data_IF_988542871305
#
_entry.id   IF_988542871305
#
_cell.length_a   1.000
_cell.length_b   1.000
_cell.length_c   1.000
_cell.angle_alpha   90.00
_cell.angle_beta   90.00
_cell.angle_gamma   90.00
#
_symmetry.space_group_name_H-M   'P 1'
#
loop_
_entity.id
_entity.type
_entity.pdbx_description
1 polymer ?
#
# COMPACT_ATOMS: atom_id res chain seq x y z
N UNK A 1 -15.55 20.55 20.13
CA UNK A 1 -14.09 20.47 20.07
C UNK A 1 -14.06 21.67 19.50
N UNK A 2 -12.99 22.66 20.08
CA UNK A 2 -12.28 23.83 19.69
C UNK A 2 -11.05 23.13 18.52
N UNK A 3 -11.21 24.42 17.17
CA UNK A 3 -10.63 24.26 16.48
C UNK A 3 -8.72 23.28 16.47
N UNK A 4 -8.39 23.83 17.53
CA UNK A 4 -7.22 23.60 17.94
C UNK A 4 -7.11 22.24 18.56
N UNK A 5 -7.76 21.61 19.21
CA UNK A 5 -8.47 20.58 19.62
C UNK A 5 -8.08 19.21 18.58
N UNK A 6 -8.81 19.76 17.85
CA UNK A 6 -9.07 18.40 16.51
C UNK A 6 -7.87 18.65 15.40
N UNK A 7 -7.33 19.58 15.52
CA UNK A 7 -5.83 19.68 14.70
C UNK A 7 -4.91 18.44 15.47
N UNK A 8 -4.22 19.48 17.03
CA UNK A 8 -3.91 18.08 17.57
C UNK A 8 -3.99 16.73 17.36
N UNK A 9 -5.28 16.58 17.76
CA UNK A 9 -6.24 15.07 17.82
C UNK A 9 -5.83 14.40 16.36
N UNK A 10 -5.88 14.98 15.35
CA UNK A 10 -5.61 14.93 14.07
C UNK A 10 -4.13 14.20 13.67
N UNK A 11 -3.44 15.02 14.05
CA UNK A 11 -1.33 14.88 14.21
C UNK A 11 -1.27 13.76 15.10
N UNK A 12 -1.58 13.40 16.34
CA UNK A 12 -1.72 12.66 17.07
C UNK A 12 -1.99 11.01 16.62
N UNK A 13 -3.26 11.07 15.89
CA UNK A 13 -3.95 9.76 15.35
C UNK A 13 -3.15 9.37 14.32
N UNK A 14 -2.55 10.52 13.18
CA UNK A 14 -1.61 10.39 12.18
C UNK A 14 -0.18 9.68 12.16
N UNK A 15 0.50 10.50 13.82
CA UNK A 15 1.46 9.91 14.23
C UNK A 15 1.25 8.25 14.41
N UNK A 16 0.53 7.63 15.32
CA UNK A 16 0.44 6.45 15.71
C UNK A 16 0.04 5.20 14.19
N UNK A 17 -0.97 6.14 13.67
CA UNK A 17 -0.81 5.02 12.54
C UNK A 17 0.47 5.16 11.50
N UNK A 18 1.23 5.77 11.37
CA UNK A 18 2.17 6.43 10.77
C UNK A 18 3.70 5.22 11.92
N UNK A 19 3.19 5.26 13.02
CA UNK A 19 4.21 4.40 13.47
C UNK A 19 3.81 2.91 13.31
N UNK A 20 2.40 2.76 13.53
CA UNK A 20 1.84 1.18 13.28
C UNK A 20 2.17 0.87 11.61
N UNK A 21 2.57 1.87 10.92
CA UNK A 21 2.71 1.16 9.01
C UNK A 21 4.22 1.02 9.50
N UNK A 22 4.99 1.66 10.26
CA UNK A 22 6.36 1.17 9.78
C UNK A 22 6.77 0.11 10.84
N UNK A 23 6.62 -0.10 11.81
CA UNK A 23 6.31 -1.16 12.64
C UNK A 23 6.14 -2.82 11.86
N UNK A 24 4.60 -2.40 10.76
CA UNK A 24 4.18 -3.71 9.99
C UNK A 24 5.92 -3.39 9.07
N UNK A 25 5.97 -2.74 8.57
CA UNK A 25 7.07 -2.52 7.06
C UNK A 25 8.70 -3.33 7.71
N UNK A 26 8.80 -3.34 9.42
CA UNK A 26 9.70 -4.30 9.58
C UNK A 26 9.78 -5.45 9.40
N UNK A 27 8.56 -5.98 9.05
CA UNK A 27 8.02 -7.31 9.32
C UNK A 27 8.80 -7.71 7.80
N UNK A 28 9.16 -6.97 7.23
CA UNK A 28 9.18 -7.08 5.47
C UNK A 28 10.84 -8.03 6.17
N UNK A 29 11.28 -7.89 6.60
CA UNK A 29 13.07 -8.65 6.82
C UNK A 29 12.49 -10.31 6.66
N UNK A 30 10.91 -10.71 6.81
CA UNK A 30 10.99 -12.08 6.88
C UNK A 30 10.82 -12.10 5.44
N UNK A 31 11.64 -13.11 4.78
CA UNK A 31 11.31 -13.20 3.37
C UNK A 31 9.97 -13.54 3.03
N UNK A 32 9.16 -14.82 3.77
CA UNK A 32 7.86 -14.88 2.96
C UNK A 32 7.04 -13.86 3.21
N UNK A 33 7.15 -13.14 3.92
CA UNK A 33 6.47 -11.48 4.37
C UNK A 33 6.45 -10.23 3.99
N UNK A 34 7.89 -10.38 2.90
CA UNK A 34 8.26 -9.13 2.12
C UNK A 34 7.21 -8.66 0.94
N UNK A 35 5.95 -9.22 0.50
CA UNK A 35 5.15 -8.92 -0.65
C UNK A 35 3.79 -8.11 0.32
N UNK A 36 3.61 -9.13 1.61
CA UNK A 36 2.22 -9.11 2.45
C UNK A 36 2.02 -7.94 3.14
N UNK A 37 3.30 -7.57 3.88
CA UNK A 37 3.70 -6.45 4.81
C UNK A 37 3.18 -5.08 4.36
N UNK A 38 3.84 -4.81 3.31
CA UNK A 38 3.53 -3.62 2.40
C UNK A 38 1.86 -3.14 2.22
N UNK A 39 1.34 -4.83 1.96
CA UNK A 39 0.10 -4.64 1.95
C UNK A 39 -0.56 -4.16 2.95
N UNK A 40 -0.59 -4.79 3.82
CA UNK A 40 -1.34 -4.54 5.52
C UNK A 40 -0.49 -3.15 5.90
N UNK A 41 0.67 -2.88 5.72
CA UNK A 41 0.43 -1.12 6.09
C UNK A 41 0.15 -0.31 5.37
N UNK A 42 -0.40 -0.25 4.47
CA UNK A 42 -1.42 0.55 3.23
C UNK A 42 -2.72 0.47 4.13
N UNK A 43 -2.90 -0.74 4.04
CA UNK A 43 -4.43 -1.07 4.58
C UNK A 43 -4.52 -0.18 6.13
N UNK A 44 -3.38 0.05 6.80
CA UNK A 44 -3.24 0.71 8.07
C UNK A 44 -3.58 2.29 7.43
N UNK A 45 -2.77 2.43 6.57
CA UNK A 45 -2.94 4.06 6.19
C UNK A 45 -3.82 4.29 5.82
N UNK A 46 -5.07 3.49 5.28
CA UNK A 46 -6.31 3.80 4.55
C UNK A 46 -7.11 3.97 5.55
N UNK A 47 -6.90 3.46 7.02
CA UNK A 47 -8.08 3.62 8.27
C UNK A 47 -7.94 5.29 8.47
N UNK A 48 -7.16 5.65 8.01
CA UNK A 48 -6.90 7.45 8.36
C UNK A 48 -8.03 7.85 7.48
N UNK A 49 -8.72 7.90 6.43
CA UNK A 49 -9.56 8.05 5.63
C UNK A 49 -11.16 7.75 6.37
N UNK A 50 -11.17 6.82 7.05
CA UNK A 50 -12.21 6.50 7.62
C UNK A 50 -12.96 7.26 9.04
N UNK A 51 -12.06 8.18 9.76
CA UNK A 51 -11.62 8.98 10.80
C UNK A 51 -11.34 10.39 10.34
N UNK A 52 -10.91 10.75 9.24
CA UNK A 52 -10.28 11.99 9.01
C UNK A 52 -10.69 12.19 7.48
N UNK A 53 -10.26 12.85 6.65
CA UNK A 53 -10.49 13.28 5.50
C UNK A 53 -8.88 12.51 4.56
N UNK A 54 -9.24 11.95 3.62
CA UNK A 54 -8.12 11.53 2.29
C UNK A 54 -6.72 12.42 2.38
N UNK A 55 -7.11 13.89 2.76
CA UNK A 55 -5.59 14.52 2.44
C UNK A 55 -4.81 13.83 3.75
N UNK A 56 -5.34 13.34 5.06
CA UNK A 56 -4.34 13.16 6.10
C UNK A 56 -4.07 11.52 5.78
N UNK A 57 -4.51 10.95 5.12
CA UNK A 57 -3.93 9.36 4.87
C UNK A 57 -2.91 9.71 3.77
N UNK A 58 -2.78 10.76 2.95
CA UNK A 58 -1.92 10.66 2.20
C UNK A 58 -0.39 11.57 3.25
N UNK A 59 -0.86 12.59 3.95
CA UNK A 59 0.27 12.68 4.91
C UNK A 59 1.14 11.80 5.35
N UNK A 60 0.19 10.49 6.22
CA UNK A 60 0.77 9.58 7.03
C UNK A 60 1.43 9.05 5.95
N UNK A 61 0.88 8.53 4.83
CA UNK A 61 1.70 7.77 3.89
C UNK A 61 2.80 8.54 3.38
N UNK A 62 2.71 9.86 3.12
CA UNK A 62 4.33 10.30 2.52
C UNK A 62 5.69 10.47 4.05
N UNK A 63 4.89 10.11 5.27
CA UNK A 63 5.76 10.10 6.56
C UNK A 63 6.22 8.82 6.43
N UNK A 64 5.30 7.60 6.44
CA UNK A 64 5.79 6.01 6.63
C UNK A 64 6.68 5.80 5.21
N UNK A 65 6.38 6.35 4.25
CA UNK A 65 7.71 6.33 3.00
C UNK A 65 8.69 6.89 3.71
N UNK A 66 8.93 7.85 4.10
CA UNK A 66 10.35 8.80 4.69
C UNK A 66 10.91 7.60 5.92
N UNK A 67 10.00 7.05 6.63
CA UNK A 67 10.26 6.29 7.97
C UNK A 67 10.74 4.99 6.96
N UNK A 68 10.07 4.60 6.40
CA UNK A 68 10.20 2.63 5.29
C UNK A 68 11.88 2.75 4.87
N UNK A 69 12.14 3.84 4.15
CA UNK A 69 12.82 4.01 3.05
C UNK A 69 14.59 4.30 3.87
N UNK A 70 14.18 4.63 5.51
CA UNK A 70 15.35 5.15 6.52
C UNK A 70 15.63 3.77 7.12
N UNK A 71 14.85 3.28 7.72
CA UNK A 71 15.13 2.20 8.39
C UNK A 71 14.45 0.77 8.27
N UNK A 72 14.03 0.47 7.10
CA UNK A 72 13.42 -0.57 6.80
C UNK A 72 14.84 -1.13 5.54
N UNK A 73 15.31 -2.41 6.03
CA UNK A 73 16.56 -2.75 5.21
C UNK A 73 15.97 -3.53 4.26
N UNK A 74 15.19 -4.03 4.17
CA UNK A 74 14.53 -4.47 2.88
C UNK A 74 13.56 -3.72 1.21
N UNK A 75 14.96 -3.43 0.25
CA UNK A 75 14.57 -2.81 -0.96
C UNK A 75 13.06 -2.76 -1.66
N UNK A 76 13.20 -4.66 -2.22
CA UNK A 76 11.95 -4.96 -2.88
C UNK A 76 10.43 -4.35 -1.79
N UNK A 77 10.52 -4.71 -0.68
CA UNK A 77 9.40 -4.06 0.39
C UNK A 77 8.80 -2.71 0.23
N UNK A 78 9.99 -1.75 0.08
CA UNK A 78 9.86 -0.59 0.18
C UNK A 78 9.42 -0.02 -1.08
N UNK A 79 10.23 -0.55 -2.01
CA UNK A 79 9.62 0.05 -3.30
C UNK A 79 8.12 -0.31 -3.78
N UNK A 80 7.58 -1.46 -3.12
CA UNK A 80 6.13 -2.22 -3.58
C UNK A 80 5.41 -1.08 -2.42
N UNK A 81 5.42 -0.80 -1.73
CA UNK A 81 4.91 0.19 -0.54
C UNK A 81 4.85 1.55 -1.15
N UNK A 82 6.30 1.81 -1.58
CA UNK A 82 6.05 3.44 -2.01
C UNK A 82 5.55 3.79 -3.21
N UNK A 83 5.68 2.59 -4.26
CA UNK A 83 4.98 3.13 -5.70
C UNK A 83 3.58 2.12 -5.61
N UNK A 84 3.19 1.66 -4.69
CA UNK A 84 1.83 1.26 -4.92
C UNK A 84 1.32 0.32 -4.14
N UNK A 85 1.58 -0.36 -2.78
CA UNK A 85 1.04 -0.26 -1.81
C UNK A 85 0.58 0.32 -0.76
N UNK A 86 1.62 1.47 -0.41
CA UNK A 86 0.99 2.10 0.70
C UNK A 86 -0.20 3.29 0.51
N UNK A 87 0.00 3.53 -0.79
CA UNK A 87 -1.33 4.78 -1.41
C UNK A 87 -2.60 3.76 -2.01
N UNK A 88 -2.54 2.58 -2.57
CA UNK A 88 -3.57 2.23 -3.25
C UNK A 88 -4.74 1.98 -2.79
N UNK A 89 -4.88 1.30 -1.39
CA UNK A 89 -5.71 1.43 -0.61
C UNK A 89 -7.16 3.39 -0.62
N UNK A 90 -6.00 3.71 -0.36
CA UNK A 90 -6.46 5.11 -0.17
C UNK A 90 -7.20 5.84 -1.61
N UNK A 91 -6.25 5.43 -2.66
CA UNK A 91 -6.66 5.87 -4.09
C UNK A 91 -7.82 5.79 -4.46
N UNK A 92 -8.09 3.79 -4.13
CA UNK A 92 -9.62 3.40 -4.32
C UNK A 92 -10.61 4.06 -4.18
N UNK A 93 -10.67 5.06 -2.46
CA UNK A 93 -11.93 5.80 -2.62
C UNK A 93 -11.93 7.18 -3.39
N UNK A 94 -10.93 7.86 -3.89
CA UNK A 94 -11.02 8.49 -5.26
C UNK A 94 -11.53 7.99 -6.23
N UNK A 95 -11.01 6.87 -6.94
CA UNK A 95 -11.35 5.58 -7.81
C UNK A 95 -13.06 5.71 -7.60
N UNK A 96 -13.88 5.15 -6.50
CA UNK A 96 -14.49 5.14 -6.26
C UNK A 96 -16.10 6.11 -6.64
N UNK A 97 -15.50 7.53 -7.17
CA UNK A 97 -16.55 8.20 -7.53
C UNK A 97 -16.63 8.05 -9.20
N UNK A 98 -15.81 7.27 -10.25
CA UNK A 98 -16.37 6.21 -11.39
C UNK A 98 -16.98 5.42 -10.78
N UNK A 99 -18.25 5.84 -11.79
CA UNK A 99 -19.54 5.11 -11.60
C UNK A 99 -19.62 3.77 -12.81
N UNK A 100 -18.49 3.50 -13.53
CA UNK A 100 -18.51 2.84 -14.83
C UNK A 100 -17.61 1.79 -14.42
N UNK A 101 -18.01 0.90 -13.45
CA UNK A 101 -17.19 -0.90 -12.86
C UNK A 101 -16.10 -0.89 -13.88
N UNK A 102 -16.47 -0.81 -15.00
CA UNK A 102 -15.72 -1.46 -15.87
C UNK A 102 -14.10 -0.69 -16.14
N UNK A 103 -14.42 0.83 -16.67
CA UNK A 103 -13.87 1.81 -16.51
C UNK A 103 -12.72 2.32 -15.38
N UNK A 104 -13.47 1.80 -14.26
CA UNK A 104 -12.42 2.07 -12.67
C UNK A 104 -11.59 0.71 -12.30
N UNK A 105 -12.19 -0.82 -13.13
CA UNK A 105 -11.57 -1.60 -12.99
C UNK A 105 -10.03 -1.17 -14.15
N UNK A 106 -10.01 -1.07 -14.79
CA UNK A 106 -9.05 -0.51 -16.07
C UNK A 106 -8.21 0.33 -15.59
N UNK A 107 -8.73 1.50 -15.03
CA UNK A 107 -7.94 3.03 -14.48
C UNK A 107 -6.87 1.94 -13.34
N UNK A 108 -7.93 1.15 -12.18
CA UNK A 108 -6.58 0.98 -11.54
C UNK A 108 -5.69 -0.59 -12.16
N UNK A 109 -6.22 -1.10 -13.35
CA UNK A 109 -5.28 -1.91 -13.55
C UNK A 109 -4.06 -1.29 -14.28
N UNK A 110 -4.18 0.05 -14.81
CA UNK A 110 -3.55 0.52 -15.39
C UNK A 110 -2.63 1.45 -14.10
N UNK A 111 -2.99 2.27 -13.07
CA UNK A 111 -2.51 2.29 -12.88
C UNK A 111 -0.73 1.30 -12.03
N UNK A 112 -1.72 -0.35 -11.43
CA UNK A 112 -0.80 -1.13 -11.13
C UNK A 112 0.68 -1.31 -11.96
N UNK A 113 0.00 -1.16 -13.34
CA UNK A 113 1.08 -1.62 -13.95
C UNK A 113 2.04 -0.69 -14.53
N UNK A 114 1.57 0.65 -13.85
CA UNK A 114 2.51 1.79 -14.11
C UNK A 114 3.26 1.84 -13.04
N UNK A 115 2.64 1.21 -11.69
CA UNK A 115 3.69 1.61 -10.46
C UNK A 115 4.48 0.09 -10.48
N UNK A 116 4.07 -0.87 -11.44
CA UNK A 116 4.99 -2.21 -10.93
C UNK A 116 6.20 -1.75 -12.10
N UNK A 117 6.12 -0.94 -13.18
CA UNK A 117 7.19 -0.53 -14.14
C UNK A 117 8.07 0.73 -13.77
N UNK A 118 7.83 1.51 -12.80
CA UNK A 118 8.44 2.73 -12.33
C UNK A 118 9.01 1.74 -11.09
N UNK A 119 8.71 0.83 -10.20
CA UNK A 119 9.35 0.27 -9.18
C UNK A 119 10.21 -0.28 -9.91
N UNK A 120 10.23 -0.93 -10.78
CA UNK A 120 11.07 -2.11 -11.57
C UNK A 120 12.31 -1.30 -12.06
N UNK A 121 12.00 -0.46 -12.62
CA UNK A 121 12.87 0.39 -13.26
C UNK A 121 13.74 1.35 -12.13
N UNK A 122 13.63 1.30 -10.91
CA UNK A 122 14.11 2.09 -10.03
C UNK A 122 15.26 1.47 -9.05
N UNK A 123 14.38 0.09 -9.41
CA UNK A 123 15.38 -0.94 -8.71
C UNK A 123 16.35 -1.50 -8.77
N UNK A 124 16.39 -1.59 -10.38
CA UNK A 124 17.71 -2.00 -11.44
C UNK A 124 18.58 -0.81 -11.07
N UNK A 125 17.82 0.77 -11.23
CA UNK A 125 19.00 1.57 -11.42
C UNK A 125 19.87 1.87 -10.03
N UNK A 126 19.17 1.34 -8.31
CA UNK A 126 19.86 1.44 -7.37
C UNK A 126 20.07 0.14 -6.76
N UNK A 127 19.82 -0.84 -7.45
CA UNK A 127 20.56 -1.71 -6.85
C UNK A 127 21.21 -3.15 -8.35
N UNK A 128 22.25 -3.38 -8.72
CA UNK A 128 22.07 -3.64 -9.82
C UNK A 128 21.95 -5.70 -9.36
N UNK A 129 20.54 -6.16 -9.68
CA UNK A 129 20.06 -7.02 -9.43
C UNK A 129 20.56 -8.35 -10.62
N UNK A 130 21.93 -8.41 -10.28
CA UNK A 130 22.78 -9.92 -11.03
C UNK A 130 22.05 -11.10 -10.79
N UNK A 131 21.70 -11.11 -9.09
CA UNK A 131 21.39 -12.38 -8.62
C UNK A 131 20.09 -12.44 -8.70
N UNK A 132 18.87 -11.30 -8.55
CA UNK A 132 17.62 -11.77 -8.77
C UNK A 132 16.89 -12.90 -10.78
N UNK A 133 17.97 -12.27 -11.96
CA UNK A 133 17.70 -12.76 -12.63
C UNK A 133 18.25 -14.82 -12.92
N UNK A 134 18.44 -14.47 -11.81
CA UNK A 134 19.14 -16.18 -11.75
C UNK A 134 18.28 -17.00 -11.51
N UNK A 135 17.20 -16.79 -11.06
CA UNK A 135 16.25 -17.66 -10.55
C UNK A 135 14.81 -17.48 -11.73
N UNK A 136 15.33 -16.97 -12.89
CA UNK A 136 14.43 -16.86 -13.92
C UNK A 136 14.66 -17.35 -15.44
N UNK A 137 16.19 -17.97 -15.22
CA UNK A 137 16.66 -18.22 -16.46
C UNK A 137 15.78 -19.67 -16.37
N UNK A 138 15.18 -20.41 -15.86
CA UNK A 138 14.43 -21.58 -16.64
C UNK A 138 13.25 -21.02 -17.32
N UNK A 139 12.82 -19.84 -17.38
CA UNK A 139 11.85 -19.21 -18.26
C UNK A 139 12.23 -18.97 -19.57
N UNK A 140 13.12 -18.11 -19.85
CA UNK A 140 14.19 -18.10 -20.77
C UNK A 140 13.73 -16.35 -21.16
N UNK A 141 13.28 -15.84 -22.32
CA UNK A 141 12.69 -14.63 -22.49
C UNK A 141 11.41 -14.73 -22.31
N UNK A 142 10.45 -15.64 -22.06
CA UNK A 142 9.29 -15.61 -21.67
C UNK A 142 8.82 -15.07 -19.91
N UNK A 143 10.15 -15.35 -19.19
CA UNK A 143 10.29 -15.08 -18.00
C UNK A 143 9.56 -13.52 -17.84
N UNK A 144 9.97 -12.78 -17.96
CA UNK A 144 9.64 -11.32 -18.19
C UNK A 144 7.87 -11.35 -18.02
N UNK A 145 7.58 -12.15 -19.61
CA UNK A 145 5.55 -11.72 -19.28
C UNK A 145 5.25 -13.00 -19.12
N UNK A 146 5.42 -13.85 -18.30
CA UNK A 146 5.05 -14.83 -17.20
C UNK A 146 5.02 -14.30 -15.89
N UNK A 147 5.81 -14.00 -15.21
CA UNK A 147 6.23 -12.52 -14.10
C UNK A 147 4.92 -11.49 -14.54
N UNK A 148 5.11 -10.75 -15.40
CA UNK A 148 3.83 -9.63 -14.89
C UNK A 148 2.67 -10.26 -15.63
N UNK A 149 2.13 -11.67 -15.80
CA UNK A 149 1.31 -11.84 -15.78
C UNK A 149 0.63 -12.55 -14.82
N UNK A 150 1.64 -13.28 -13.91
CA UNK A 150 1.66 -13.38 -12.48
C UNK A 150 1.25 -12.10 -11.17
N UNK A 151 1.76 -11.16 -11.80
CA UNK A 151 1.56 -10.03 -11.35
C UNK A 151 0.41 -9.29 -11.21
N UNK A 152 -0.45 -9.22 -12.62
CA UNK A 152 -1.82 -8.95 -12.82
C UNK A 152 -2.55 -9.69 -12.15
N UNK A 153 -2.53 -11.37 -11.86
CA UNK A 153 -3.81 -11.93 -11.41
C UNK A 153 -3.38 -11.57 -9.84
N UNK A 154 -2.13 -11.35 -9.55
CA UNK A 154 -1.77 -11.32 -7.71
C UNK A 154 -2.49 -9.72 -7.48
N UNK A 155 -2.99 -8.55 -8.34
CA UNK A 155 -3.15 -7.47 -8.50
C UNK A 155 -4.40 -7.33 -8.09
N UNK A 156 -5.30 -8.81 -8.86
CA UNK A 156 -6.59 -8.75 -9.12
C UNK A 156 -7.01 -9.37 -7.74
N UNK A 157 -6.33 -10.12 -7.27
CA UNK A 157 -6.38 -10.89 -6.16
C UNK A 157 -6.57 -9.94 -4.93
N UNK A 158 -5.60 -8.86 -5.13
CA UNK A 158 -4.86 -8.12 -4.06
C UNK A 158 -6.46 -7.20 -4.03
N UNK A 159 -7.07 -6.71 -4.65
CA UNK A 159 -8.38 -5.71 -5.32
C UNK A 159 -8.95 -6.29 -4.62
N UNK A 160 -8.98 -7.65 -5.01
CA UNK A 160 -10.64 -8.30 -4.49
C UNK A 160 -10.96 -8.30 -2.80
N UNK A 161 -8.93 -8.82 -1.97
CA UNK A 161 -8.77 -8.95 -0.91
C UNK A 161 -9.27 -7.41 0.21
N UNK A 162 -8.60 -6.53 -0.78
CA UNK A 162 -8.67 -5.37 -0.15
C UNK A 162 -10.56 -4.89 0.14
N UNK A 163 -11.12 -4.89 -0.92
CA UNK A 163 -12.25 -5.26 -0.71
C UNK A 163 -13.01 -5.06 -0.03
N UNK A 164 -13.05 -6.83 0.63
CA UNK A 164 -13.56 -7.57 1.33
C UNK A 164 -13.18 -7.13 2.99
N UNK A 165 -11.60 -6.71 3.08
CA UNK A 165 -10.74 -5.97 4.05
C UNK A 165 -11.87 -5.06 4.94
N UNK A 166 -11.74 -3.67 3.99
CA UNK A 166 -12.61 -2.98 3.93
C UNK A 166 -13.85 -2.89 4.41
N UNK A 167 -14.92 -3.85 3.62
CA UNK A 167 -16.09 -3.91 3.84
C UNK A 167 -16.14 -4.51 5.59
N UNK A 168 -15.12 -5.70 6.18
CA UNK A 168 -14.93 -5.87 7.32
C UNK A 168 -14.83 -5.23 8.24
N UNK A 169 -13.44 -4.00 8.33
CA UNK A 169 -13.56 -2.58 9.44
C UNK A 169 -14.65 -1.97 9.56
N UNK A 170 -15.04 -1.48 8.37
CA UNK A 170 -16.28 -0.48 8.11
C UNK A 170 -17.33 -1.23 9.50
N UNK A 171 -17.69 -2.45 9.17
CA UNK A 171 -18.47 -3.25 9.53
C UNK A 171 -18.15 -3.64 11.25
N UNK A 172 -16.90 -3.59 11.98
CA UNK A 172 -16.84 -4.39 12.59
C UNK A 172 -16.32 -3.65 13.47
N UNK A 173 -15.18 -2.80 13.11
CA UNK A 173 -13.90 -2.06 13.81
C UNK A 173 -14.39 -0.38 14.02
N UNK A 174 -14.95 0.11 12.82
CA UNK A 174 -14.98 1.42 13.10
C UNK A 174 -16.04 1.88 13.80
N UNK A 175 -17.10 1.22 13.91
CA UNK A 175 -17.86 1.65 15.51
C UNK A 175 -17.42 1.39 16.50
N UNK A 176 -16.65 0.78 16.85
CA UNK A 176 -16.09 0.36 18.32
C UNK A 176 -14.84 1.22 18.55
N UNK A 177 -13.88 1.45 17.74
CA UNK A 177 -12.94 3.00 17.14
C UNK A 177 -13.68 4.01 17.19
N UNK A 178 -14.85 4.38 16.57
CA UNK A 178 -15.20 5.81 17.04
C UNK A 178 -15.81 5.73 18.00
N UNK A 179 -16.69 4.72 19.02
CA UNK A 179 -16.95 4.93 20.30
C UNK A 179 -15.93 5.05 21.75
N UNK A 180 -14.39 4.73 21.07
CA UNK A 180 -13.05 5.43 22.25
C UNK A 180 -12.73 6.84 21.47
N UNK A 181 -13.58 7.45 20.58
CA UNK A 181 -13.05 8.40 20.17
C UNK A 181 -13.75 9.56 20.68
N UNK A 182 -14.87 9.07 20.96
CA UNK A 182 -15.79 10.66 21.75
C UNK A 182 -15.32 10.43 22.88
#
# INVERSE_FOLDING_TARGET
>A
MKKANRLAFNVAFCGIVTALAAVFMFLSIIPSFAYVVPAFAGMVIWTVTQHMNVKWAYLCYGASCLISLMLVPEPEANMFFVFFFGYYPTLCIVLEKIKNKILRFLVKLVIFNVAVVLAYNLMMILFPLEDALEGMEMFGDLAIYAFWGFGNIAFVIYDFALMTLKEAYIKLLKPKVSAKLK
#
